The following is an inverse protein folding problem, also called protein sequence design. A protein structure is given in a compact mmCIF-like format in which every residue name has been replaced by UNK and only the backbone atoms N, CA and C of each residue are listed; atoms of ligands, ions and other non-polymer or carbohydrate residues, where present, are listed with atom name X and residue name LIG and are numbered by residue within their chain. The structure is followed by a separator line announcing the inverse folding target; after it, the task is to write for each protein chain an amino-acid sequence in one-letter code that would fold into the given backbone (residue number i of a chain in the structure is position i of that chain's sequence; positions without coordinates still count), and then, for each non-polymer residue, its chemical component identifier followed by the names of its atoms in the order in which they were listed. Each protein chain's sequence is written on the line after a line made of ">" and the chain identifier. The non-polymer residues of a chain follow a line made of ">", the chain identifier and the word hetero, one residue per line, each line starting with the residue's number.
data_IF_535137103650
#
_entry.id   IF_535137103650
#
_cell.length_a   1.000
_cell.length_b   1.000
_cell.length_c   1.000
_cell.angle_alpha   90.00
_cell.angle_beta   90.00
_cell.angle_gamma   90.00
#
_symmetry.space_group_name_H-M   'P 1'
#
loop_
_entity.id
_entity.type
_entity.pdbx_description
1 polymer ?
#
# COMPACT_ATOMS: atom_id res chain seq x y z
N UNK A 1 82.00 -30.36 -25.84
CA UNK A 1 81.05 -29.70 -26.29
C UNK A 1 80.48 -30.52 -27.20
N UNK A 2 79.15 -30.46 -28.05
CA UNK A 2 78.26 -31.84 -28.71
C UNK A 2 77.95 -32.99 -28.30
N UNK A 3 76.45 -32.10 -28.22
CA UNK A 3 75.01 -33.47 -27.76
C UNK A 3 75.33 -34.67 -28.56
N UNK A 4 74.73 -36.10 -27.88
CA UNK A 4 74.40 -36.74 -28.91
C UNK A 4 72.83 -37.05 -28.25
N UNK A 5 71.71 -37.42 -29.07
CA UNK A 5 70.29 -37.29 -28.92
C UNK A 5 69.95 -38.53 -28.81
N UNK A 6 69.25 -38.75 -27.32
CA UNK A 6 68.88 -39.43 -26.44
C UNK A 6 67.29 -39.94 -27.21
N UNK A 7 67.02 -41.14 -27.46
CA UNK A 7 66.03 -42.16 -28.06
C UNK A 7 64.93 -41.74 -28.08
N UNK A 8 64.01 -41.66 -28.65
CA UNK A 8 62.02 -41.38 -28.04
C UNK A 8 62.14 -43.22 -27.98
N UNK A 9 61.41 -42.96 -26.52
CA UNK A 9 60.55 -44.27 -26.19
C UNK A 9 58.90 -43.36 -26.18
N UNK A 10 58.34 -44.31 -27.16
CA UNK A 10 57.09 -44.10 -27.48
C UNK A 10 56.19 -44.78 -26.43
N UNK A 11 55.63 -43.87 -25.23
CA UNK A 11 54.63 -44.22 -24.29
C UNK A 11 53.34 -44.18 -24.93
N UNK A 12 52.69 -45.62 -24.51
CA UNK A 12 51.63 -45.83 -24.74
C UNK A 12 49.78 -44.93 -23.95
N UNK A 13 49.54 -44.48 -24.56
CA UNK A 13 48.31 -43.35 -24.88
C UNK A 13 47.55 -43.93 -23.40
N UNK A 14 47.40 -43.59 -21.92
CA UNK A 14 47.16 -43.29 -20.82
C UNK A 14 45.25 -43.36 -21.14
N UNK A 15 45.06 -44.26 -20.43
CA UNK A 15 43.38 -43.59 -20.73
C UNK A 15 42.84 -42.69 -20.30
N UNK A 16 42.20 -41.67 -20.94
CA UNK A 16 41.43 -40.79 -20.70
C UNK A 16 40.61 -40.83 -19.76
N UNK A 17 40.88 -40.21 -18.04
CA UNK A 17 40.16 -40.18 -17.47
C UNK A 17 38.66 -39.57 -17.36
N UNK A 18 38.15 -40.99 -17.31
CA UNK A 18 36.39 -40.44 -16.92
C UNK A 18 36.09 -39.21 -16.10
N UNK A 19 35.07 -38.61 -16.76
CA UNK A 19 34.98 -37.46 -15.83
C UNK A 19 34.26 -37.90 -14.33
N UNK A 20 34.67 -37.33 -13.70
CA UNK A 20 34.11 -37.82 -12.09
C UNK A 20 32.61 -37.14 -11.81
N UNK A 21 31.64 -37.59 -11.70
CA UNK A 21 30.15 -37.03 -11.49
C UNK A 21 30.83 -36.07 -10.38
N UNK A 22 29.89 -34.90 -10.75
CA UNK A 22 29.97 -33.52 -9.83
C UNK A 22 29.42 -34.45 -8.48
N UNK A 23 29.67 -33.48 -7.15
CA UNK A 23 29.39 -33.94 -6.19
C UNK A 23 27.57 -33.34 -5.72
N UNK A 24 26.54 -34.46 -6.61
CA UNK A 24 25.63 -33.98 -6.31
C UNK A 24 25.43 -32.82 -4.66
N UNK A 25 24.97 -31.95 -4.69
CA UNK A 25 24.66 -30.68 -3.41
C UNK A 25 24.19 -31.52 -2.49
N UNK A 26 24.54 -31.96 -1.94
CA UNK A 26 24.18 -32.52 -0.34
C UNK A 26 22.90 -31.71 0.33
N UNK A 27 21.35 -32.42 0.23
CA UNK A 27 20.55 -31.48 0.47
C UNK A 27 20.16 -30.97 2.16
N UNK A 28 20.91 -29.89 2.21
CA UNK A 28 20.93 -29.50 3.40
C UNK A 28 19.39 -29.27 4.16
N UNK A 29 19.12 -30.41 5.23
CA UNK A 29 17.85 -29.99 6.01
C UNK A 29 17.58 -29.18 6.07
N UNK A 30 16.62 -27.77 5.93
CA UNK A 30 16.60 -26.49 6.82
C UNK A 30 15.90 -27.16 8.31
N UNK A 31 16.97 -26.42 9.02
CA UNK A 31 16.35 -26.56 10.48
C UNK A 31 14.83 -26.43 10.53
N UNK A 32 14.14 -27.15 10.81
CA UNK A 32 12.78 -26.92 11.16
C UNK A 32 12.83 -25.66 12.16
N UNK A 33 12.79 -24.60 11.86
CA UNK A 33 11.91 -23.46 12.92
C UNK A 33 10.64 -24.00 13.33
N UNK A 34 11.38 -24.04 14.78
CA UNK A 34 10.50 -24.12 15.72
C UNK A 34 9.01 -22.69 15.70
N UNK A 35 8.12 -22.73 15.34
CA UNK A 35 7.13 -21.80 15.03
C UNK A 35 6.91 -20.71 15.48
N UNK A 36 7.38 -20.30 15.75
CA UNK A 36 6.67 -18.58 16.29
C UNK A 36 5.06 -18.42 15.83
N UNK A 37 4.39 -18.02 16.19
CA UNK A 37 3.20 -17.55 14.99
C UNK A 37 3.63 -16.56 14.62
N UNK A 38 4.11 -16.34 13.49
CA UNK A 38 4.49 -14.67 13.13
C UNK A 38 3.09 -14.69 12.12
N UNK A 39 2.40 -13.12 13.11
CA UNK A 39 1.32 -12.27 13.16
C UNK A 39 1.69 -12.09 11.43
N UNK A 40 0.40 -11.37 10.78
CA UNK A 40 1.02 -10.87 9.33
C UNK A 40 1.90 -10.23 9.48
N UNK A 41 2.75 -9.89 8.04
CA UNK A 41 3.93 -9.38 7.98
C UNK A 41 3.52 -7.83 8.52
N UNK A 42 4.53 -6.90 9.05
CA UNK A 42 3.50 -5.53 8.91
C UNK A 42 3.31 -4.55 7.92
N UNK A 43 2.79 -3.55 7.81
CA UNK A 43 1.86 -3.32 6.67
C UNK A 43 3.17 -2.27 6.06
N UNK A 44 3.78 -1.89 6.59
CA UNK A 44 5.48 -1.16 5.75
C UNK A 44 6.32 -0.57 6.84
N UNK A 45 7.86 -0.38 6.75
CA UNK A 45 8.77 -0.09 6.89
C UNK A 45 8.52 0.72 8.24
N UNK A 46 9.09 0.91 9.12
CA UNK A 46 8.66 1.77 10.21
C UNK A 46 7.66 1.50 11.12
N UNK A 47 6.73 0.76 10.57
CA UNK A 47 5.08 0.67 11.21
C UNK A 47 5.11 0.90 12.56
N UNK A 48 5.65 0.52 13.61
CA UNK A 48 5.77 0.71 14.85
C UNK A 48 6.29 1.89 15.37
N UNK A 49 7.32 2.58 14.74
CA UNK A 49 7.58 4.27 14.94
C UNK A 49 6.56 5.22 14.63
N UNK A 50 5.87 4.42 13.19
CA UNK A 50 4.83 5.76 12.53
C UNK A 50 3.72 5.56 13.69
N UNK A 51 3.39 4.66 14.06
CA UNK A 51 1.89 4.23 15.23
C UNK A 51 2.35 4.88 16.60
N UNK A 52 3.57 4.88 17.19
CA UNK A 52 4.42 5.80 18.21
C UNK A 52 3.93 7.08 17.97
N UNK A 53 4.32 7.25 16.90
CA UNK A 53 4.41 8.77 16.47
C UNK A 53 2.81 9.66 16.44
N UNK A 54 1.81 8.85 15.37
CA UNK A 54 0.76 9.26 15.50
C UNK A 54 -0.14 8.94 16.90
N UNK A 55 0.12 8.32 17.55
CA UNK A 55 -0.80 7.48 19.01
C UNK A 55 -0.39 8.88 20.00
N UNK A 56 1.27 9.19 19.97
CA UNK A 56 1.26 9.79 21.72
C UNK A 56 2.22 11.68 21.18
N UNK A 57 2.26 12.15 19.99
CA UNK A 57 2.95 12.90 19.48
C UNK A 57 1.41 14.22 18.86
N UNK A 58 1.38 15.10 18.89
CA UNK A 58 1.15 16.32 18.07
C UNK A 58 1.58 16.50 17.19
N UNK A 59 1.43 16.64 16.07
CA UNK A 59 2.31 17.44 15.19
C UNK A 59 1.21 17.39 13.81
N UNK A 60 1.31 18.63 13.13
CA UNK A 60 0.29 18.62 11.66
C UNK A 60 1.30 18.44 10.41
N UNK A 61 2.17 19.30 10.22
CA UNK A 61 3.19 19.15 9.31
C UNK A 61 3.91 18.53 9.32
N UNK A 62 4.07 17.54 8.25
CA UNK A 62 5.34 16.23 7.98
C UNK A 62 5.89 16.66 6.84
N UNK A 63 7.41 15.97 7.00
CA UNK A 63 8.58 16.25 5.83
C UNK A 63 8.54 14.60 5.33
N UNK A 64 8.07 13.77 4.99
CA UNK A 64 8.50 12.54 4.42
C UNK A 64 9.73 12.22 3.19
N UNK A 65 10.78 12.19 4.05
CA UNK A 65 12.12 12.41 3.03
C UNK A 65 12.22 10.54 2.47
N UNK A 66 12.25 10.33 1.28
CA UNK A 66 12.59 9.28 1.14
C UNK A 66 11.12 8.34 0.75
N UNK A 67 9.97 8.52 0.64
CA UNK A 67 8.39 8.24 0.66
C UNK A 67 8.64 7.15 0.14
N UNK A 68 8.79 6.17 -0.80
CA UNK A 68 9.31 5.46 -1.84
C UNK A 68 7.58 5.76 -2.46
N UNK A 69 6.91 4.75 -2.06
CA UNK A 69 5.62 4.50 -2.95
C UNK A 69 4.64 5.14 -2.14
N UNK A 70 5.00 6.18 -1.20
CA UNK A 70 3.78 6.95 -0.94
C UNK A 70 3.28 6.13 0.30
N UNK A 71 3.74 4.85 0.57
CA UNK A 71 2.31 4.49 1.63
C UNK A 71 2.23 5.03 3.01
N UNK A 72 3.52 5.34 3.64
CA UNK A 72 3.52 5.88 5.20
C UNK A 72 2.72 7.00 5.11
N UNK A 73 3.40 8.07 3.68
CA UNK A 73 2.81 9.64 3.74
C UNK A 73 1.05 9.43 3.68
N UNK A 74 0.67 8.58 2.81
CA UNK A 74 -0.85 8.11 2.71
C UNK A 74 -1.13 7.73 3.97
N UNK A 75 -1.01 7.00 4.57
CA UNK A 75 -1.28 6.51 6.17
C UNK A 75 -1.42 8.00 6.91
N UNK A 76 0.05 8.78 6.97
CA UNK A 76 0.04 10.17 7.89
C UNK A 76 -1.51 10.98 7.22
N UNK A 77 -1.30 11.18 6.09
CA UNK A 77 -2.46 11.86 5.73
C UNK A 77 -3.84 12.03 6.12
N UNK A 78 -4.08 10.51 5.94
CA UNK A 78 -5.73 9.82 6.32
C UNK A 78 -5.38 10.11 8.18
N UNK A 79 -4.84 10.05 8.76
CA UNK A 79 -4.79 10.82 10.49
C UNK A 79 -4.30 12.63 10.18
N UNK A 80 -5.11 12.83 9.08
CA UNK A 80 -4.91 14.64 8.67
C UNK A 80 -4.09 15.39 9.05
N UNK A 81 -2.99 14.60 8.64
CA UNK A 81 -1.66 15.18 8.46
C UNK A 81 -1.65 15.86 7.15
N UNK A 82 -0.60 17.05 7.45
CA UNK A 82 -0.37 17.72 5.83
C UNK A 82 1.10 17.05 5.86
N UNK A 83 1.52 16.41 4.45
CA UNK A 83 2.86 15.41 4.07
C UNK A 83 3.20 16.15 2.67
N UNK A 84 4.34 16.64 2.91
CA UNK A 84 5.36 16.91 1.49
C UNK A 84 5.72 15.29 1.62
N UNK A 85 6.04 15.10 0.32
CA UNK A 85 6.75 13.96 -0.16
C UNK A 85 8.03 14.12 -0.89
N UNK A 86 9.03 13.55 -0.77
CA UNK A 86 10.48 13.66 -1.29
C UNK A 86 11.24 12.20 -1.78
N UNK A 87 11.15 11.67 -2.89
CA UNK A 87 11.83 10.49 -3.55
C UNK A 87 12.31 11.12 -4.42
N UNK A 88 13.85 10.39 -4.38
CA UNK A 88 14.69 9.90 -5.50
C UNK A 88 14.05 10.04 -6.86
N UNK A 89 13.39 8.96 -6.95
CA UNK A 89 12.59 8.94 -8.66
C UNK A 89 10.91 8.72 -8.13
N UNK A 90 10.16 8.71 -9.06
CA UNK A 90 8.83 8.05 -8.59
C UNK A 90 8.73 6.91 -8.89
N UNK A 91 7.97 5.85 -7.31
CA UNK A 91 8.08 4.30 -7.20
C UNK A 91 6.08 4.01 -7.68
N UNK A 92 6.18 3.28 -8.74
CA UNK A 92 5.08 3.03 -9.39
C UNK A 92 4.44 3.76 -9.70
N UNK A 93 3.04 4.30 -9.41
CA UNK A 93 1.97 4.65 -9.74
C UNK A 93 2.08 6.06 -8.80
N UNK A 94 2.75 6.23 -7.63
CA UNK A 94 3.20 7.46 -6.56
C UNK A 94 3.82 8.42 -7.21
N UNK A 95 3.51 9.67 -7.02
CA UNK A 95 4.21 10.45 -7.66
C UNK A 95 4.55 11.74 -6.12
N UNK A 96 5.52 11.79 -5.89
CA UNK A 96 6.04 12.18 -4.53
C UNK A 96 5.76 14.02 -5.17
N UNK A 97 5.87 14.81 -3.92
CA UNK A 97 5.93 16.78 -4.31
C UNK A 97 6.89 16.89 -5.09
N UNK A 98 8.06 16.43 -4.14
CA UNK A 98 9.26 16.44 -5.35
C UNK A 98 10.07 14.95 -5.35
N UNK A 99 10.49 15.05 -6.94
CA UNK A 99 11.38 14.06 -7.51
C UNK A 99 12.92 14.55 -7.30
N UNK A 100 13.73 13.95 -7.05
CA UNK A 100 15.12 13.85 -7.51
C UNK A 100 15.80 14.20 -6.22
N UNK A 101 16.69 14.70 -5.81
CA UNK A 101 18.03 14.43 -4.27
C UNK A 101 17.59 15.15 -3.83
N UNK A 102 17.52 15.08 -2.51
CA UNK A 102 17.21 15.28 -1.01
C UNK A 102 17.81 16.83 -1.12
N UNK A 103 19.33 16.91 -1.43
CA UNK A 103 20.08 18.05 -0.99
C UNK A 103 19.57 19.46 -1.80
N UNK A 104 18.85 19.03 -3.48
CA UNK A 104 18.84 19.67 -4.48
C UNK A 104 16.49 20.23 -3.54
N UNK A 105 16.62 19.98 -3.14
CA UNK A 105 15.05 20.49 -2.50
C UNK A 105 14.95 21.56 -1.54
N UNK A 106 14.41 22.71 -2.03
CA UNK A 106 14.37 24.01 -1.40
C UNK A 106 13.08 23.99 -0.83
N UNK A 107 12.66 24.95 0.05
CA UNK A 107 11.50 25.00 0.68
C UNK A 107 11.43 26.15 2.21
N UNK A 108 10.74 26.86 2.19
CA UNK A 108 11.42 27.96 3.24
C UNK A 108 10.19 27.36 4.71
N UNK A 109 9.44 26.66 3.86
CA UNK A 109 8.61 25.89 5.20
C UNK A 109 9.65 24.75 6.19
N UNK A 110 9.22 24.74 7.52
CA UNK A 110 9.36 23.99 8.33
C UNK A 110 8.30 22.78 9.03
N UNK A 111 9.01 22.28 9.56
CA UNK A 111 7.56 20.78 10.09
C UNK A 111 7.92 20.53 10.91
N UNK A 112 6.44 19.84 12.00
CA UNK A 112 6.83 19.60 12.76
C UNK A 112 7.33 18.20 13.30
N UNK A 113 7.29 17.30 11.63
CA UNK A 113 7.94 16.08 11.48
C UNK A 113 8.85 16.28 10.75
N UNK A 114 9.84 16.27 10.98
CA UNK A 114 10.77 15.14 9.30
C UNK A 114 10.51 13.53 9.64
N UNK A 115 10.15 12.87 9.04
CA UNK A 115 9.92 11.34 8.86
C UNK A 115 11.42 11.05 7.52
N UNK A 116 12.03 10.16 8.30
CA UNK A 116 13.07 9.83 6.78
C UNK A 116 12.92 8.09 6.88
N UNK A 117 12.35 7.51 6.16
CA UNK A 117 12.26 5.88 6.62
C UNK A 117 13.13 5.26 5.53
N UNK A 118 14.47 4.57 6.13
CA UNK A 118 14.72 3.94 5.03
C UNK A 118 15.62 4.52 3.49
N UNK A 119 16.13 5.86 4.18
CA UNK A 119 17.00 6.68 3.32
C UNK A 119 18.00 6.84 3.65
N UNK A 120 18.65 6.77 5.40
CA UNK A 120 19.91 7.52 5.38
C UNK A 120 20.90 6.41 5.19
N UNK A 121 20.68 5.34 4.56
CA UNK A 121 21.59 3.63 5.16
C UNK A 121 22.41 4.17 2.97
N UNK A 122 21.15 4.81 2.22
CA UNK A 122 21.80 5.48 0.73
C UNK A 122 22.74 6.57 0.93
N UNK A 123 22.77 7.66 1.89
CA UNK A 123 23.46 8.51 1.94
C UNK A 123 24.90 8.56 1.85
N UNK A 124 25.40 8.54 0.53
CA UNK A 124 26.86 8.99 0.49
C UNK A 124 27.73 9.85 1.96
N UNK A 125 27.20 10.76 2.45
CA UNK A 125 27.22 11.77 3.62
C UNK A 125 26.12 11.99 4.29
N UNK A 126 26.63 10.83 5.50
CA UNK A 126 25.35 11.21 6.81
C UNK A 126 25.26 11.98 7.59
N UNK A 127 26.44 12.98 7.75
CA UNK A 127 26.40 13.98 8.37
C UNK A 127 25.44 15.32 8.14
N UNK A 128 25.91 15.53 6.55
CA UNK A 128 25.19 16.48 5.91
C UNK A 128 23.71 15.96 5.67
N UNK A 129 24.11 15.16 5.04
CA UNK A 129 22.22 14.76 5.06
C UNK A 129 21.43 14.49 6.39
N UNK A 130 21.57 14.61 7.61
CA UNK A 130 21.47 14.36 8.36
C UNK A 130 20.63 15.60 9.47
N UNK A 131 22.32 17.20 8.99
CA UNK A 131 21.58 18.47 9.04
C UNK A 131 21.00 18.77 8.40
N UNK A 132 20.97 19.14 7.07
CA UNK A 132 19.47 18.85 5.98
C UNK A 132 18.49 18.84 6.71
N UNK A 133 18.11 17.42 6.98
CA UNK A 133 17.09 16.96 7.39
C UNK A 133 16.35 17.58 8.71
N UNK A 134 17.66 18.13 9.80
CA UNK A 134 17.53 18.88 10.85
C UNK A 134 16.89 20.28 10.92
N UNK A 135 17.62 21.06 9.43
CA UNK A 135 17.12 22.53 9.07
C UNK A 135 16.02 22.38 8.44
N UNK A 136 14.77 21.46 8.24
CA UNK A 136 13.73 21.72 8.21
C UNK A 136 12.49 21.25 9.12
N UNK A 137 13.04 20.79 10.43
CA UNK A 137 12.32 20.88 11.66
C UNK A 137 11.93 22.25 12.41
N UNK A 138 10.79 22.30 12.46
CA UNK A 138 10.11 23.39 13.09
C UNK A 138 10.69 23.35 14.71
N UNK A 139 11.17 24.89 15.23
CA UNK A 139 11.66 24.61 16.95
C UNK A 139 10.72 23.73 17.54
N UNK A 140 11.13 23.18 18.29
CA UNK A 140 10.39 21.90 19.09
C UNK A 140 9.74 20.74 18.47
N UNK A 141 9.87 20.41 16.78
CA UNK A 141 9.50 19.59 15.95
C UNK A 141 10.39 18.24 16.14
N UNK A 142 9.84 17.56 15.71
CA UNK A 142 10.21 15.72 15.92
C UNK A 142 10.89 15.72 14.69
N UNK A 143 12.20 14.79 14.85
CA UNK A 143 12.78 14.06 14.00
C UNK A 143 12.94 12.70 14.21
N UNK A 144 12.12 12.21 13.10
CA UNK A 144 12.29 10.16 13.05
C UNK A 144 12.86 9.57 12.01
N UNK A 145 13.49 9.07 12.49
CA UNK A 145 14.52 8.28 11.38
C UNK A 145 14.58 6.77 11.54
N UNK A 146 14.08 5.87 10.83
CA UNK A 146 14.27 4.40 10.78
C UNK A 146 14.98 4.14 9.79
N UNK A 147 15.70 3.25 10.09
CA UNK A 147 16.97 2.52 8.82
C UNK A 147 17.36 0.79 9.37
N UNK A 148 17.77 -0.01 8.56
CA UNK A 148 17.58 -1.16 8.62
C UNK A 148 19.21 -1.64 9.13
N UNK A 149 19.10 -2.87 9.92
CA UNK A 149 19.62 -3.42 10.63
C UNK A 149 20.57 -3.58 10.12
N UNK A 150 22.05 -3.92 10.49
CA UNK A 150 23.37 -4.33 9.82
C UNK A 150 22.96 -5.99 9.85
N UNK A 151 24.04 -5.90 8.23
CA UNK A 151 23.84 -7.34 7.68
C UNK A 151 25.14 -7.39 7.35
N UNK A 152 25.64 -9.06 6.87
CA UNK A 152 27.01 -9.57 7.12
C UNK A 152 27.35 -9.58 5.40
N UNK A 153 26.47 -9.28 4.99
CA UNK A 153 27.03 -8.97 3.19
C UNK A 153 26.27 -7.72 2.58
N UNK A 154 26.85 -7.20 1.73
CA UNK A 154 26.63 -5.82 0.93
C UNK A 154 25.17 -5.62 0.11
N UNK A 155 24.53 -5.02 0.57
CA UNK A 155 23.72 -4.40 -0.05
C UNK A 155 23.55 -3.74 -1.28
N UNK A 156 23.38 -3.85 -2.64
CA UNK A 156 22.99 -2.40 -3.45
C UNK A 156 22.09 -1.31 -2.97
N UNK A 157 23.21 -0.11 -3.30
CA UNK A 157 23.20 0.98 -3.22
C UNK A 157 23.19 1.47 -1.27
N UNK A 158 22.96 0.26 -0.43
CA UNK A 158 23.46 0.61 0.96
C UNK A 158 24.59 1.05 1.41
N UNK A 159 25.29 2.21 1.69
CA UNK A 159 26.40 2.70 1.77
C UNK A 159 26.88 2.83 3.15
N UNK A 160 25.80 2.52 4.43
CA UNK A 160 26.37 2.30 5.79
C UNK A 160 25.56 0.84 5.94
N UNK A 161 25.81 0.83 7.62
CA UNK A 161 25.48 -0.31 8.05
C UNK A 161 25.05 0.18 9.87
N UNK A 162 23.74 -0.24 10.02
CA UNK A 162 23.43 0.59 11.09
C UNK A 162 23.22 -0.25 12.01
N UNK A 163 23.65 -0.26 13.52
CA UNK A 163 23.02 -0.47 14.96
C UNK A 163 22.68 0.68 15.20
N UNK A 164 21.91 0.44 16.61
CA UNK A 164 21.34 1.05 17.54
C UNK A 164 22.10 2.42 18.08
N UNK A 165 23.22 2.07 18.17
CA UNK A 165 24.45 3.01 18.92
C UNK A 165 24.76 3.88 18.05
N UNK A 166 25.24 3.01 16.68
CA UNK A 166 25.67 3.50 15.60
C UNK A 166 25.06 4.89 15.16
N UNK A 167 23.81 4.53 15.04
CA UNK A 167 22.46 5.87 14.93
C UNK A 167 22.27 7.17 15.98
N UNK A 168 22.67 6.59 17.06
CA UNK A 168 22.18 7.78 17.74
C UNK A 168 23.82 8.30 18.00
N UNK A 169 24.91 7.89 18.18
CA UNK A 169 26.36 8.66 17.90
C UNK A 169 25.89 9.65 16.38
N UNK A 170 25.82 8.97 15.27
CA UNK A 170 25.58 9.69 14.35
C UNK A 170 24.69 11.13 14.52
N UNK A 171 23.35 11.06 15.13
CA UNK A 171 22.55 11.97 15.14
C UNK A 171 23.26 13.36 16.52
N UNK A 172 24.01 12.51 17.24
CA UNK A 172 24.96 13.56 18.59
C UNK A 172 26.15 14.57 17.71
N UNK A 173 26.61 13.75 16.71
CA UNK A 173 27.94 14.05 16.10
C UNK A 173 27.07 14.83 15.11
N UNK A 174 25.86 14.72 14.72
CA UNK A 174 25.31 15.83 13.57
C UNK A 174 24.63 17.03 14.28
N UNK A 175 25.03 16.94 15.90
CA UNK A 175 24.48 18.33 16.92
C UNK A 175 23.22 17.98 17.16
N UNK A 176 22.54 16.84 17.32
CA UNK A 176 21.09 16.51 17.94
C UNK A 176 21.35 16.21 19.32
N UNK A 177 20.66 16.94 20.24
CA UNK A 177 20.68 16.32 21.65
C UNK A 177 19.43 14.92 21.56
N UNK A 178 20.35 13.89 22.00
CA UNK A 178 19.34 12.48 22.12
C UNK A 178 19.51 12.25 23.48
N UNK A 179 19.44 12.87 24.16
CA UNK A 179 19.13 12.76 25.79
C UNK A 179 17.78 11.88 26.27
N UNK A 180 16.81 12.30 25.75
CA UNK A 180 15.29 11.62 25.55
C UNK A 180 14.75 11.25 24.29
N UNK A 181 15.94 10.88 23.38
CA UNK A 181 15.69 10.21 21.98
C UNK A 181 14.55 8.90 22.41
N UNK A 182 13.74 8.43 22.06
CA UNK A 182 13.46 6.88 21.87
C UNK A 182 13.83 5.76 20.72
N UNK A 183 13.96 5.17 20.94
CA UNK A 183 14.65 3.99 20.26
C UNK A 183 14.26 2.83 20.01
N UNK A 184 13.53 2.05 19.15
CA UNK A 184 13.20 0.41 19.09
C UNK A 184 13.90 -0.55 17.95
N UNK A 185 14.28 -1.55 18.36
CA UNK A 185 14.92 -2.08 17.22
C UNK A 185 13.75 -3.56 16.95
N UNK A 186 13.09 -3.50 15.59
CA UNK A 186 11.90 -4.05 15.61
C UNK A 186 11.56 -5.17 14.13
N UNK A 187 11.50 -6.06 13.50
CA UNK A 187 11.39 -6.91 12.52
C UNK A 187 12.77 -6.58 11.77
N UNK A 188 12.31 -5.78 10.41
CA UNK A 188 13.64 -4.83 9.99
C UNK A 188 13.95 -3.59 9.69
N UNK A 189 13.84 -3.07 11.36
CA UNK A 189 13.97 -1.36 11.48
C UNK A 189 14.23 -1.44 12.96
N UNK A 190 15.41 -0.55 12.24
CA UNK A 190 16.07 0.07 13.71
C UNK A 190 15.37 1.81 13.68
N UNK A 191 14.40 2.20 14.54
CA UNK A 191 13.73 3.42 14.32
C UNK A 191 13.85 4.19 16.23
N UNK A 192 14.38 5.68 15.86
CA UNK A 192 14.56 6.96 16.48
C UNK A 192 13.62 7.44 16.01
N UNK A 193 13.06 8.49 17.66
CA UNK A 193 12.24 9.40 17.13
C UNK A 193 12.86 10.58 18.33
N UNK A 194 13.05 11.77 17.99
CA UNK A 194 13.84 12.63 18.83
C UNK A 194 13.50 13.73 19.14
N UNK A 195 12.67 14.90 19.83
CA UNK A 195 11.95 15.95 19.74
C UNK A 195 13.52 17.20 19.85
N UNK A 196 13.52 17.50 18.50
CA UNK A 196 14.54 18.11 18.33
C UNK A 196 15.23 19.17 18.75
N UNK A 197 16.30 19.30 19.91
CA UNK A 197 17.07 20.51 20.62
C UNK A 197 18.22 20.09 19.92
N UNK A 198 19.28 21.48 19.05
CA UNK A 198 20.34 21.60 19.38
C UNK A 198 21.76 21.25 20.19
N UNK A 199 22.16 20.43 20.12
CA UNK A 199 23.46 20.11 21.28
C UNK A 199 24.31 21.14 20.86
N UNK A 200 24.95 21.73 22.11
CA UNK A 200 25.92 22.51 22.03
C UNK A 200 27.37 21.36 22.41
N UNK A 201 27.76 20.97 21.28
CA UNK A 201 29.00 20.05 21.03
C UNK A 201 30.44 20.61 21.33
N UNK A 202 30.67 19.90 22.60
CA UNK A 202 32.46 19.84 22.77
C UNK A 202 33.32 20.10 21.46
N UNK A 203 34.59 20.20 21.36
CA UNK A 203 35.54 20.06 20.20
C UNK A 203 35.58 18.52 20.35
N UNK A 204 35.58 18.07 19.36
CA UNK A 204 35.39 16.02 19.09
C UNK A 204 36.86 16.27 18.43
N UNK A 205 37.35 15.56 18.63
CA UNK A 205 38.99 14.87 18.10
C UNK A 205 38.69 13.86 16.98
N UNK A 206 37.51 13.19 16.82
CA UNK A 206 37.25 12.42 15.66
C UNK A 206 38.02 11.31 16.06
N UNK A 207 38.26 10.79 17.46
CA UNK A 207 39.11 9.48 17.68
C UNK A 207 38.89 9.33 19.07
N UNK A 208 39.53 8.59 19.45
CA UNK A 208 39.30 7.83 20.97
C UNK A 208 38.95 8.65 22.10
N UNK A 209 37.88 8.93 22.91
CA UNK A 209 37.36 9.51 23.48
C UNK A 209 36.22 11.08 23.49
N UNK A 210 36.11 10.33 22.35
CA UNK A 210 34.69 11.22 21.89
C UNK A 210 33.67 10.92 22.43
N UNK A 211 33.29 9.83 22.54
CA UNK A 211 32.10 9.03 23.31
C UNK A 211 31.71 9.60 24.79
N UNK A 212 33.11 9.61 25.60
CA UNK A 212 32.81 10.36 27.11
C UNK A 212 32.39 11.81 27.22
N UNK A 213 32.88 12.23 26.05
CA UNK A 213 32.93 13.84 25.68
C UNK A 213 31.73 14.04 25.39
N UNK A 214 30.82 13.14 24.55
CA UNK A 214 29.16 13.41 24.45
C UNK A 214 28.15 12.30 25.14
N UNK A 215 28.81 11.86 25.94
CA UNK A 215 28.33 10.91 26.99
C UNK A 215 27.09 11.82 27.46
N UNK A 216 27.03 13.13 28.11
CA UNK A 216 25.86 13.48 28.38
C UNK A 216 24.61 13.73 27.72
N UNK A 217 25.04 13.80 26.06
CA UNK A 217 23.35 13.68 24.86
C UNK A 217 23.24 12.56 23.89
N UNK A 218 23.46 11.26 25.51
CA UNK A 218 23.30 9.71 24.85
C UNK A 218 22.08 9.25 25.96
N UNK A 219 20.87 8.94 25.55
CA UNK A 219 19.71 8.80 26.34
C UNK A 219 20.29 7.40 27.27
N UNK A 220 21.39 7.04 27.68
CA UNK A 220 21.80 5.88 28.06
C UNK A 220 23.44 6.40 28.66
N UNK A 221 23.92 5.53 29.87
CA UNK A 221 25.41 5.84 30.00
C UNK A 221 26.02 5.11 29.01
N UNK A 222 27.24 5.73 28.27
CA UNK A 222 28.47 4.64 27.99
C UNK A 222 29.74 6.01 27.79
N UNK A 223 30.14 4.49 27.17
CA UNK A 223 32.24 4.73 27.21
C UNK A 223 32.44 4.12 25.89
N UNK A 224 33.40 4.40 25.88
CA UNK A 224 34.70 3.46 24.39
C UNK A 224 34.15 2.36 24.88
N UNK A 225 34.00 1.41 23.82
CA UNK A 225 33.87 0.24 23.80
C UNK A 225 32.43 -0.46 23.62
N UNK A 226 31.45 0.73 24.16
CA UNK A 226 29.80 0.06 24.57
C UNK A 226 29.42 -0.87 23.29
N UNK A 227 28.57 -1.41 23.89
CA UNK A 227 27.72 -2.64 22.44
C UNK A 227 26.55 -1.44 21.97
N UNK A 228 26.96 -1.23 20.74
CA UNK A 228 25.56 -0.38 19.65
C UNK A 228 24.22 -1.55 19.57
N UNK A 229 24.30 -2.82 19.66
CA UNK A 229 23.29 -3.63 19.89
C UNK A 229 22.27 -3.32 20.75
N UNK A 230 21.56 -2.57 20.62
CA UNK A 230 20.16 -1.96 21.50
C UNK A 230 18.93 -2.41 20.82
N UNK A 231 18.29 -3.29 22.28
CA UNK A 231 17.22 -3.36 21.87
C UNK A 231 15.76 -2.75 21.68
N UNK A 232 15.87 -1.44 22.92
CA UNK A 232 14.86 -0.51 22.35
C UNK A 232 15.43 0.28 24.12
N UNK A 233 15.14 1.81 23.70
CA UNK A 233 15.34 3.14 24.91
C UNK A 233 14.24 4.02 24.51
N UNK A 234 13.71 4.07 26.36
CA UNK A 234 12.28 5.05 25.92
C UNK A 234 11.01 4.56 25.44
N UNK A 235 11.24 3.64 25.31
CA UNK A 235 9.88 3.12 24.03
C UNK A 235 8.30 2.22 24.98
N UNK A 236 7.62 3.40 25.34
CA UNK A 236 6.40 3.03 25.83
C UNK A 236 5.70 2.82 24.69
N UNK A 237 4.94 1.47 24.30
CA UNK A 237 3.96 0.90 23.47
C UNK A 237 2.83 2.12 23.21
N UNK A 238 1.95 2.37 22.79
CA UNK A 238 0.72 2.96 22.66
C UNK A 238 -0.22 1.71 23.68
N UNK A 239 -1.22 2.44 24.28
CA UNK A 239 -2.14 1.48 24.77
C UNK A 239 -3.04 0.74 23.69
N UNK A 240 -3.59 -0.44 23.06
CA UNK A 240 -4.87 -0.59 22.61
C UNK A 240 -5.48 0.32 22.43
N UNK A 241 -6.32 1.11 23.50
CA UNK A 241 -7.25 1.90 23.04
C UNK A 241 -6.86 3.19 22.16
N UNK A 242 -5.66 3.64 22.50
CA UNK A 242 -5.19 4.77 22.02
C UNK A 242 -5.06 4.44 20.48
N UNK A 243 -4.52 3.24 20.06
CA UNK A 243 -4.45 2.73 18.43
C UNK A 243 -5.98 2.30 18.09
N UNK A 244 -6.84 2.24 18.69
CA UNK A 244 -7.95 2.07 18.45
C UNK A 244 -8.89 3.44 17.99
N UNK A 245 -8.92 4.01 18.75
CA UNK A 245 -9.07 5.62 18.89
C UNK A 245 -8.27 6.76 17.30
N UNK A 246 -7.34 6.21 17.25
CA UNK A 246 -6.44 6.18 15.88
C UNK A 246 -6.89 5.80 14.68
N UNK A 247 -7.71 4.36 14.35
CA UNK A 247 -8.76 3.96 13.68
C UNK A 247 -9.78 4.88 13.83
N UNK A 248 -10.39 4.90 14.33
CA UNK A 248 -11.48 5.67 14.49
C UNK A 248 -11.93 7.42 13.92
N UNK A 249 -10.37 7.74 14.80
CA UNK A 249 -10.11 9.16 13.96
C UNK A 249 -9.81 9.43 12.54
N UNK A 250 -9.41 8.72 12.27
CA UNK A 250 -8.71 8.29 10.29
C UNK A 250 -9.76 8.11 10.13
N UNK A 251 -11.31 7.49 10.32
CA UNK A 251 -12.01 7.25 9.78
C UNK A 251 -13.13 8.39 9.71
N UNK A 252 -13.32 9.33 11.07
CA UNK A 252 -13.44 10.93 10.93
C UNK A 252 -13.02 11.81 10.12
N UNK A 253 -11.63 12.01 9.99
CA UNK A 253 -11.12 12.74 9.12
C UNK A 253 -10.98 12.42 7.27
N UNK A 254 -11.62 11.49 7.09
CA UNK A 254 -12.41 10.86 5.66
C UNK A 254 -13.31 11.72 5.04
N UNK A 255 -13.78 12.81 5.93
CA UNK A 255 -15.38 13.26 5.79
C UNK A 255 -15.35 14.60 4.70
N UNK A 256 -13.93 14.57 4.34
CA UNK A 256 -14.09 15.07 2.98
C UNK A 256 -12.63 14.58 1.75
N UNK A 257 -13.69 13.61 0.98
CA UNK A 257 -13.36 13.33 -0.16
C UNK A 257 -14.06 14.27 -0.73
N UNK A 258 -13.17 14.90 -2.45
CA UNK A 258 -13.23 15.67 -3.17
C UNK A 258 -14.76 15.61 -3.74
N UNK A 259 -15.58 16.66 -3.83
CA UNK A 259 -16.54 15.95 -4.54
C UNK A 259 -16.92 15.78 -5.44
N UNK A 260 -17.49 14.53 -5.82
CA UNK A 260 -17.97 14.37 -7.05
C UNK A 260 -18.83 15.29 -8.03
N UNK A 261 -18.54 16.00 -8.88
CA UNK A 261 -18.58 16.75 -10.16
C UNK A 261 -20.45 17.61 -9.91
N UNK A 262 -20.45 18.87 -9.18
CA UNK A 262 -22.37 18.87 -9.10
C UNK A 262 -23.02 18.39 -9.90
N UNK A 263 -22.57 18.85 -11.75
CA UNK A 263 -22.96 18.66 -12.93
C UNK A 263 -22.86 17.07 -13.16
N UNK A 264 -23.03 16.11 -13.04
CA UNK A 264 -22.94 14.50 -13.69
C UNK A 264 -23.38 14.58 -14.76
N UNK A 265 -23.39 14.28 -16.15
CA UNK A 265 -23.41 14.64 -16.89
C UNK A 265 -24.84 13.34 -16.83
N UNK A 266 -25.86 13.77 -17.98
CA UNK A 266 -27.38 12.69 -18.01
C UNK A 266 -27.32 12.50 -19.55
N UNK A 267 -27.33 10.89 -19.37
CA UNK A 267 -27.92 10.63 -20.64
C UNK A 267 -29.08 9.19 -20.65
N UNK A 268 -30.08 9.48 -21.64
CA UNK A 268 -30.91 8.70 -22.23
C UNK A 268 -30.27 7.02 -22.98
N UNK A 269 -29.81 6.04 -21.67
CA UNK A 269 -29.20 4.99 -21.99
C UNK A 269 -29.85 3.84 -23.21
N UNK A 270 -30.30 3.75 -24.16
CA UNK A 270 -30.56 2.83 -24.87
C UNK A 270 -29.11 2.30 -25.81
N UNK A 271 -29.43 1.57 -26.80
CA UNK A 271 -27.90 1.26 -27.90
C UNK A 271 -27.39 2.06 -27.91
N UNK A 272 -26.98 3.32 -27.41
CA UNK A 272 -26.37 3.99 -27.78
C UNK A 272 -25.22 4.65 -26.58
N UNK A 273 -25.40 3.93 -25.37
CA UNK A 273 -24.33 4.68 -24.96
C UNK A 273 -22.64 4.48 -25.28
N UNK A 274 -21.95 5.61 -25.65
CA UNK A 274 -20.88 5.76 -25.77
C UNK A 274 -19.72 5.49 -24.61
N UNK A 275 -18.57 5.01 -24.69
CA UNK A 275 -17.62 4.85 -23.69
C UNK A 275 -16.84 6.26 -23.73
N UNK A 276 -16.81 6.91 -24.80
CA UNK A 276 -16.54 8.37 -24.57
C UNK A 276 -16.82 9.62 -23.51
N UNK A 277 -18.01 9.47 -23.53
CA UNK A 277 -18.96 10.12 -22.05
C UNK A 277 -18.45 9.81 -20.80
N UNK A 278 -17.78 8.25 -20.65
CA UNK A 278 -17.53 8.49 -19.17
C UNK A 278 -15.69 8.72 -20.01
N UNK A 279 -15.05 8.94 -20.54
CA UNK A 279 -13.37 9.10 -20.59
C UNK A 279 -13.37 11.01 -20.44
N UNK A 280 -14.93 11.40 -20.70
CA UNK A 280 -14.93 12.77 -20.58
C UNK A 280 -14.83 13.33 -18.75
N UNK A 281 -15.51 12.47 -18.19
CA UNK A 281 -15.44 12.76 -16.81
C UNK A 281 -13.90 12.66 -16.27
N UNK A 282 -14.16 13.76 -15.24
CA UNK A 282 -13.07 14.22 -14.32
C UNK A 282 -12.43 12.58 -13.44
N UNK A 283 -10.88 12.52 -13.23
CA UNK A 283 -10.77 11.68 -12.12
C UNK A 283 -10.03 12.10 -10.93
N UNK A 284 -11.27 12.30 -10.07
CA UNK A 284 -10.91 12.65 -8.96
C UNK A 284 -10.04 12.25 -7.95
N UNK A 285 -10.02 11.21 -7.77
CA UNK A 285 -9.65 10.14 -6.87
C UNK A 285 -8.11 9.05 -7.67
N UNK A 286 -6.89 8.56 -6.63
CA UNK A 286 -6.27 7.82 -7.00
C UNK A 286 -6.18 6.98 -7.00
N UNK A 287 -7.29 6.12 -6.79
CA UNK A 287 -7.52 4.54 -6.70
C UNK A 287 -9.03 4.55 -6.62
N UNK A 288 -9.68 3.29 -7.54
CA UNK A 288 -10.86 2.86 -7.77
C UNK A 288 -11.55 2.61 -6.61
N UNK A 289 -10.69 2.21 -5.75
CA UNK A 289 -11.46 2.06 -4.37
C UNK A 289 -12.28 3.30 -3.48
N UNK A 290 -11.27 4.27 -3.82
CA UNK A 290 -11.17 5.32 -3.27
C UNK A 290 -12.67 6.25 -4.12
N UNK A 291 -12.50 5.65 -5.37
CA UNK A 291 -13.78 6.04 -6.56
C UNK A 291 -14.94 5.85 -5.74
N UNK A 292 -15.07 3.98 -5.50
CA UNK A 292 -16.25 3.82 -4.98
C UNK A 292 -16.61 3.99 -3.48
N UNK A 293 -15.27 4.47 -2.97
CA UNK A 293 -15.89 5.12 -1.16
C UNK A 293 -16.48 6.68 -1.97
N UNK A 294 -16.03 7.40 -2.35
CA UNK A 294 -16.66 8.11 -2.56
C UNK A 294 -18.10 8.60 -3.48
N UNK A 295 -18.15 7.60 -4.27
CA UNK A 295 -19.78 7.63 -4.47
C UNK A 295 -20.68 7.18 -4.18
N UNK A 296 -20.08 5.94 -2.98
CA UNK A 296 -21.08 5.39 -2.12
C UNK A 296 -21.39 6.40 -0.99
N UNK A 297 -20.15 7.12 -0.41
CA UNK A 297 -20.63 8.53 0.59
C UNK A 297 -21.79 9.26 -0.12
N UNK A 298 -21.56 9.65 -1.14
CA UNK A 298 -22.20 10.81 -1.35
C UNK A 298 -23.30 10.08 -2.51
N UNK A 299 -23.78 9.11 -3.10
CA UNK A 299 -24.83 8.90 -3.83
C UNK A 299 -25.71 8.00 -3.45
N UNK A 300 -24.94 6.99 -2.26
CA UNK A 300 -25.90 5.76 -1.86
C UNK A 300 -27.47 5.69 -1.40
N UNK A 301 -28.62 5.88 -1.95
CA UNK A 301 -29.56 5.51 -1.15
C UNK A 301 -29.83 4.43 -0.68
N UNK A 302 -31.31 5.04 0.49
CA UNK A 302 -31.26 3.90 1.35
C UNK A 302 -31.76 2.60 0.30
N UNK A 303 -31.67 1.24 0.82
CA UNK A 303 -32.26 -0.12 0.17
C UNK A 303 -30.66 -0.63 0.55
N UNK A 304 -30.79 -2.40 -0.53
CA UNK A 304 -29.07 -3.00 0.03
C UNK A 304 -27.75 -2.82 -0.57
N UNK A 305 -26.70 -2.90 0.13
CA UNK A 305 -25.94 -2.80 -0.51
C UNK A 305 -25.16 -4.03 -0.79
N UNK A 306 -24.49 -4.25 -2.11
CA UNK A 306 -23.95 -5.36 -2.55
C UNK A 306 -22.62 -5.04 -3.06
N UNK A 307 -22.02 -6.38 -3.05
CA UNK A 307 -20.84 -6.46 -3.83
C UNK A 307 -20.87 -7.50 -4.19
N UNK A 308 -20.31 -7.97 -5.51
CA UNK A 308 -20.16 -9.43 -6.49
C UNK A 308 -18.47 -9.51 -6.69
N UNK A 309 -18.08 -10.82 -6.17
CA UNK A 309 -17.06 -10.48 -6.39
C UNK A 309 -15.90 -9.80 -5.13
N UNK A 310 -15.85 -10.55 -4.43
CA UNK A 310 -15.38 -10.54 -2.70
C UNK A 310 -13.59 -10.39 -2.42
N UNK A 311 -13.10 -11.86 -3.53
CA UNK A 311 -11.66 -12.09 -3.03
C UNK A 311 -11.61 -12.41 -1.89
N UNK A 312 -10.67 -11.29 -1.04
CA UNK A 312 -9.71 -11.13 0.14
C UNK A 312 -11.06 -9.89 1.08
N UNK A 313 -11.57 -9.60 0.81
CA UNK A 313 -13.02 -8.73 1.24
C UNK A 313 -12.39 -7.63 1.63
N UNK A 314 -11.58 -6.95 0.64
CA UNK A 314 -11.07 -5.52 0.43
C UNK A 314 -11.99 -4.36 0.44
N UNK A 315 -12.06 -4.40 -0.61
CA UNK A 315 -13.76 -3.47 -1.37
C UNK A 315 -15.04 -3.31 -0.16
N UNK A 316 -15.45 -5.30 0.01
CA UNK A 316 -16.60 -5.27 1.26
C UNK A 316 -16.42 -4.62 2.33
N UNK A 317 -15.23 -4.95 3.15
CA UNK A 317 -14.48 -4.42 4.53
C UNK A 317 -15.01 -2.36 4.32
N UNK A 318 -14.24 -1.86 3.04
CA UNK A 318 -14.51 -0.66 3.31
C UNK A 318 -15.41 -0.02 3.21
N UNK A 319 -16.80 -0.78 2.02
CA UNK A 319 -17.40 -0.39 2.00
C UNK A 319 -18.89 -0.15 3.53
N UNK A 320 -18.30 -1.52 4.11
CA UNK A 320 -19.12 -1.48 5.37
C UNK A 320 -18.19 -1.04 6.60
N UNK A 321 -17.46 -0.08 6.67
CA UNK A 321 -16.51 0.61 7.33
C UNK A 321 -17.36 2.31 6.98
N UNK A 322 -17.45 2.45 5.70
CA UNK A 322 -18.24 3.81 5.42
C UNK A 322 -19.73 3.59 5.72
N UNK A 323 -20.24 2.59 5.71
CA UNK A 323 -21.80 2.88 5.97
C UNK A 323 -22.20 1.88 6.86
N UNK A 324 -21.41 1.68 8.16
CA UNK A 324 -21.47 1.30 9.70
C UNK A 324 -22.73 0.38 10.07
N UNK A 325 -23.90 1.55 10.03
CA UNK A 325 -24.97 1.98 9.87
C UNK A 325 -26.37 0.43 9.16
N UNK A 326 -25.28 -0.12 8.41
CA UNK A 326 -26.37 -0.63 6.89
C UNK A 326 -25.33 -2.12 6.96
N UNK A 327 -26.30 -3.01 6.50
CA UNK A 327 -25.83 -4.49 6.27
C UNK A 327 -24.97 -4.30 5.09
N UNK A 328 -23.85 -5.09 4.83
CA UNK A 328 -23.44 -4.99 3.44
C UNK A 328 -23.07 -6.56 2.81
N UNK A 329 -23.69 -6.85 1.80
CA UNK A 329 -23.64 -8.22 1.43
C UNK A 329 -22.63 -8.68 -0.07
N UNK A 330 -21.46 -9.19 0.64
CA UNK A 330 -20.34 -9.54 -0.55
C UNK A 330 -20.93 -11.52 -1.49
N UNK A 331 -21.03 -11.46 -2.40
CA UNK A 331 -21.30 -13.20 -3.44
C UNK A 331 -19.79 -13.36 -4.01
N UNK A 332 -19.48 -14.15 -3.72
CA UNK A 332 -18.29 -14.43 -4.22
C UNK A 332 -18.45 -16.29 -4.24
N UNK A 333 -17.64 -17.03 -4.92
CA UNK A 333 -17.68 -18.47 -5.00
C UNK A 333 -16.53 -18.97 -4.03
N UNK A 334 -15.34 -17.78 -3.37
CA UNK A 334 -14.00 -18.15 -2.73
C UNK A 334 -13.67 -19.48 -3.22
N UNK A 335 -13.90 -19.64 -4.51
CA UNK A 335 -12.71 -20.87 -5.13
C UNK A 335 -12.30 -20.12 -6.52
N UNK A 336 -12.39 -18.81 -6.37
CA UNK A 336 -11.89 -18.14 -7.58
C UNK A 336 -12.96 -17.79 -9.03
N UNK A 337 -12.50 -18.19 -10.43
CA UNK A 337 -12.73 -17.43 -11.48
C UNK A 337 -13.53 -18.63 -11.81
N UNK A 338 -15.11 -18.77 -12.43
CA UNK A 338 -15.85 -20.46 -13.12
C UNK A 338 -15.09 -20.80 -14.05
N UNK A 339 -14.35 -19.51 -14.99
CA UNK A 339 -13.70 -19.58 -16.51
C UNK A 339 -12.53 -18.88 -16.33
N UNK A 340 -11.60 -19.21 -17.31
CA UNK A 340 -10.69 -18.46 -17.83
C UNK A 340 -10.94 -16.48 -18.24
N UNK A 341 -10.18 -16.31 -17.54
CA UNK A 341 -10.43 -14.76 -18.09
C UNK A 341 -9.39 -14.17 -19.10
N UNK A 342 -10.09 -13.51 -20.54
CA UNK A 342 -8.92 -13.34 -21.47
C UNK A 342 -8.97 -12.11 -21.54
N UNK A 343 -7.54 -11.28 -20.87
CA UNK A 343 -7.83 -9.90 -20.60
C UNK A 343 -7.19 -9.11 -21.84
N UNK A 344 -5.96 -9.81 -22.03
CA UNK A 344 -4.83 -9.54 -23.47
C UNK A 344 -4.54 -10.67 -24.07
N UNK A 345 -3.81 -10.70 -25.60
CA UNK A 345 -3.41 -12.00 -26.37
C UNK A 345 -2.52 -12.91 -25.52
N UNK A 346 -1.62 -12.40 -24.34
CA UNK A 346 -0.52 -12.61 -23.60
C UNK A 346 -0.79 -12.93 -22.25
N UNK A 347 -2.17 -12.57 -21.73
CA UNK A 347 -2.69 -12.36 -20.21
C UNK A 347 -4.09 -12.82 -20.32
N UNK A 348 -4.07 -14.28 -19.83
CA UNK A 348 -4.98 -15.12 -19.26
C UNK A 348 -4.82 -15.68 -18.26
N UNK A 349 -5.95 -15.19 -17.10
CA UNK A 349 -6.74 -15.80 -15.83
C UNK A 349 -6.96 -17.07 -15.48
N UNK A 350 -6.34 -18.26 -15.61
CA UNK A 350 -7.06 -19.59 -15.38
C UNK A 350 -8.19 -19.29 -14.77
N UNK A 351 -9.14 -20.65 -14.77
CA UNK A 351 -10.01 -20.60 -14.00
C UNK A 351 -9.66 -21.33 -12.82
N UNK A 352 -10.21 -20.83 -11.35
CA UNK A 352 -9.67 -20.91 -9.84
C UNK A 352 -8.57 -19.79 -10.04
N UNK A 353 -8.29 -18.98 -10.85
CA UNK A 353 -7.57 -17.64 -10.18
C UNK A 353 -8.13 -16.86 -9.81
N UNK A 354 -7.56 -16.46 -7.95
CA UNK A 354 -8.25 -15.33 -6.96
C UNK A 354 -8.76 -16.65 -6.29
N UNK A 355 -8.89 -18.15 -6.54
CA UNK A 355 -9.12 -18.82 -4.86
C UNK A 355 -8.37 -18.39 -3.56
N UNK A 356 -9.13 -18.33 -2.73
CA UNK A 356 -8.76 -18.15 -1.61
C UNK A 356 -8.52 -19.01 -0.54
N UNK A 357 -9.19 -20.42 -0.50
CA UNK A 357 -8.92 -21.44 0.26
C UNK A 357 -9.72 -21.24 1.46
N UNK A 358 -10.48 -20.01 2.30
CA UNK A 358 -11.11 -19.57 3.00
C UNK A 358 -11.80 -18.25 2.61
N UNK A 359 -13.01 -17.90 3.24
CA UNK A 359 -13.64 -16.89 3.60
C UNK A 359 -12.69 -15.91 4.25
N UNK A 360 -12.64 -14.73 3.55
CA UNK A 360 -12.00 -13.45 4.68
C UNK A 360 -12.96 -13.16 5.88
N UNK A 361 -12.12 -12.65 6.54
CA UNK A 361 -12.49 -11.76 8.10
C UNK A 361 -12.99 -10.54 7.93
N UNK A 362 -14.71 -10.55 7.93
CA UNK A 362 -14.75 -8.72 7.23
C UNK A 362 -15.71 -8.51 8.57
N UNK A 363 -16.36 -7.26 8.29
CA UNK A 363 -16.27 -6.30 9.73
C UNK A 363 -17.87 -7.19 10.04
N UNK A 364 -18.69 -6.71 11.48
CA UNK A 364 -19.44 -7.35 11.95
C UNK A 364 -21.01 -7.25 11.17
N UNK A 365 -21.08 -5.97 10.45
CA UNK A 365 -22.16 -5.27 9.78
C UNK A 365 -21.90 -6.27 8.13
N UNK A 366 -20.93 -6.77 7.66
CA UNK A 366 -20.54 -7.79 5.95
C UNK A 366 -21.30 -8.92 6.60
N UNK A 367 -21.38 -9.33 5.70
CA UNK A 367 -22.22 -11.10 5.37
C UNK A 367 -21.48 -11.27 3.78
N UNK A 368 -20.97 -12.87 4.40
CA UNK A 368 -20.87 -13.35 2.80
C UNK A 368 -21.78 -14.48 2.68
N UNK A 369 -21.90 -14.98 1.56
CA UNK A 369 -22.72 -15.65 0.25
C UNK A 369 -22.08 -16.10 -0.39
N UNK A 370 -21.43 -17.58 -0.05
CA UNK A 370 -20.46 -18.18 -0.90
C UNK A 370 -21.38 -18.97 -2.00
N UNK A 371 -20.74 -18.48 -3.09
CA UNK A 371 -21.51 -19.56 -4.24
C UNK A 371 -21.61 -19.05 -5.46
N UNK A 372 -21.57 -19.35 -6.67
CA UNK A 372 -21.43 -18.40 -8.20
C UNK A 372 -23.22 -17.90 -7.74
N UNK A 373 -23.51 -16.92 -8.63
CA UNK A 373 -24.20 -16.09 -8.31
C UNK A 373 -25.93 -16.94 -8.84
N UNK A 374 -25.38 -17.10 -9.51
CA UNK A 374 -26.92 -18.34 -10.45
C UNK A 374 -27.07 -18.55 -9.14
N UNK A 375 -26.57 -19.22 -8.13
CA UNK A 375 -27.39 -20.30 -6.91
C UNK A 375 -27.25 -19.15 -5.61
N UNK A 376 -26.49 -18.47 -5.54
CA UNK A 376 -26.49 -18.08 -4.20
C UNK A 376 -27.39 -16.71 -4.07
N UNK A 377 -27.08 -15.83 -5.46
CA UNK A 377 -28.17 -14.50 -5.07
C UNK A 377 -30.12 -14.64 -5.40
N UNK A 378 -30.07 -15.94 -6.06
CA UNK A 378 -31.49 -16.30 -5.77
C UNK A 378 -32.23 -16.34 -4.19
N UNK A 379 -31.46 -17.14 -3.74
CA UNK A 379 -32.01 -17.35 -2.36
C UNK A 379 -32.00 -15.71 -1.34
N UNK A 380 -31.27 -15.35 -1.90
CA UNK A 380 -30.65 -14.09 -1.03
C UNK A 380 -31.86 -12.57 -1.55
N UNK A 381 -32.45 -12.97 -2.15
CA UNK A 381 -33.39 -12.15 -2.93
C UNK A 381 -34.50 -12.55 -2.41
N UNK A 382 -35.42 -13.92 -2.24
CA UNK A 382 -36.12 -14.16 -1.77
C UNK A 382 -36.07 -14.29 -0.22
N UNK A 383 -34.82 -13.60 0.36
CA UNK A 383 -34.98 -13.38 2.18
C UNK A 383 -35.24 -11.71 2.50
N UNK A 384 -34.43 -11.15 1.41
CA UNK A 384 -34.50 -9.49 1.35
C UNK A 384 -35.34 -8.85 0.47
N UNK A 385 -36.26 -8.86 0.78
CA UNK A 385 -37.10 -7.81 -0.08
C UNK A 385 -36.95 -6.12 -0.38
N UNK A 386 -36.98 -5.49 -1.11
CA UNK A 386 -36.76 -4.19 -1.49
C UNK A 386 -35.80 -3.90 -2.17
N UNK A 387 -35.03 -2.60 -2.96
CA UNK A 387 -34.42 -2.37 -3.79
C UNK A 387 -33.03 -2.36 -3.45
N UNK A 388 -32.27 -2.27 -4.66
CA UNK A 388 -31.09 -2.12 -4.11
C UNK A 388 -30.50 -0.70 -4.58
N UNK A 389 -29.52 -0.15 -2.99
CA UNK A 389 -29.00 1.19 -2.93
C UNK A 389 -28.12 1.44 -3.83
N UNK A 390 -26.82 0.17 -3.62
CA UNK A 390 -25.71 0.16 -4.15
C UNK A 390 -25.06 -1.14 -4.83
N UNK A 391 -24.77 -1.64 -6.01
CA UNK A 391 -24.28 -2.48 -6.25
C UNK A 391 -22.73 -2.37 -6.99
N UNK A 392 -21.98 -2.93 -6.09
CA UNK A 392 -20.51 -2.94 -6.52
C UNK A 392 -20.12 -4.55 -7.59
N UNK A 393 -19.84 -4.10 -8.80
CA UNK A 393 -19.68 -5.05 -9.98
C UNK A 393 -18.16 -5.20 -9.96
N UNK A 394 -18.09 -6.26 -9.22
CA UNK A 394 -16.25 -6.57 -9.07
C UNK A 394 -16.03 -8.06 -9.63
N UNK A 395 -16.80 -8.65 -11.01
CA UNK A 395 -17.56 -9.60 -11.56
C UNK A 395 -16.00 -10.54 -12.09
N UNK A 396 -15.49 -9.30 -12.98
CA UNK A 396 -14.32 -9.39 -14.09
C UNK A 396 -14.97 -9.69 -15.16
N UNK A 397 -15.83 -10.87 -15.31
CA UNK A 397 -16.26 -11.77 -16.60
C UNK A 397 -17.33 -11.16 -17.21
N UNK A 398 -17.89 -11.39 -18.26
CA UNK A 398 -19.05 -10.98 -18.99
C UNK A 398 -20.25 -11.50 -18.47
N UNK A 399 -20.15 -12.84 -18.37
CA UNK A 399 -20.93 -14.30 -18.16
C UNK A 399 -21.70 -13.89 -16.74
N UNK A 400 -20.55 -13.50 -16.00
CA UNK A 400 -20.83 -12.79 -14.49
C UNK A 400 -21.66 -12.02 -13.91
N UNK A 401 -21.11 -10.82 -15.02
CA UNK A 401 -22.00 -9.28 -15.11
C UNK A 401 -23.47 -9.58 -15.54
N UNK A 402 -23.56 -10.44 -16.57
CA UNK A 402 -25.07 -10.55 -16.97
C UNK A 402 -25.62 -11.34 -16.51
N UNK A 403 -25.25 -12.23 -15.64
CA UNK A 403 -26.04 -12.85 -14.27
C UNK A 403 -26.65 -11.93 -13.57
N UNK A 404 -25.75 -11.32 -12.54
CA UNK A 404 -26.02 -10.31 -11.68
C UNK A 404 -26.33 -8.95 -12.12
N UNK A 405 -26.53 -8.44 -13.46
CA UNK A 405 -27.35 -7.98 -13.85
C UNK A 405 -28.58 -8.13 -13.83
N UNK A 406 -29.17 -9.56 -14.53
CA UNK A 406 -30.21 -10.04 -14.69
C UNK A 406 -31.42 -10.34 -13.70
N UNK A 407 -30.20 -11.03 -12.46
CA UNK A 407 -30.93 -11.10 -11.75
C UNK A 407 -31.38 -9.98 -10.62
N UNK A 408 -30.20 -9.10 -10.27
CA UNK A 408 -30.91 -7.98 -10.05
C UNK A 408 -31.98 -6.67 -10.85
N UNK A 409 -32.34 -7.30 -12.05
CA UNK A 409 -33.38 -6.25 -12.87
C UNK A 409 -34.26 -6.02 -12.12
N UNK A 410 -34.96 -6.68 -11.09
CA UNK A 410 -36.68 -5.84 -10.71
C UNK A 410 -35.78 -5.04 -9.33
N UNK A 411 -35.15 -5.07 -8.91
CA UNK A 411 -34.17 -4.17 -7.47
C UNK A 411 -33.07 -3.27 -7.76
N UNK A 412 -33.10 -3.06 -9.36
CA UNK A 412 -32.28 -1.62 -9.79
C UNK A 412 -33.80 -0.70 -10.19
N UNK A 413 -33.56 0.17 -9.40
CA UNK A 413 -34.79 1.22 -9.33
C UNK A 413 -34.15 2.62 -9.60
N UNK A 414 -34.68 3.94 -10.25
CA UNK A 414 -34.25 5.26 -9.72
C UNK A 414 -34.04 5.51 -8.63
N UNK A 415 -32.74 5.58 -8.43
CA UNK A 415 -32.26 6.24 -7.11
C UNK A 415 -31.01 5.46 -7.26
N UNK A 416 -31.11 3.74 -7.74
CA UNK A 416 -29.84 2.76 -7.67
C UNK A 416 -28.91 3.38 -8.21
N UNK A 417 -27.51 3.02 -7.46
CA UNK A 417 -25.84 3.36 -8.17
C UNK A 417 -25.47 1.72 -8.12
N UNK A 418 -24.43 1.65 -9.60
CA UNK A 418 -24.12 0.80 -10.12
C UNK A 418 -22.86 1.08 -10.04
N UNK A 419 -21.56 0.38 -9.40
CA UNK A 419 -20.04 0.76 -9.84
C UNK A 419 -19.53 -0.25 -10.29
N UNK A 420 -19.27 -0.62 -11.35
CA UNK A 420 -18.38 -1.69 -12.36
C UNK A 420 -17.01 -0.96 -11.97
N UNK A 421 -16.24 -2.35 -11.22
CA UNK A 421 -14.38 -2.43 -11.31
C UNK A 421 -13.67 -2.26 -12.86
N UNK A 422 -13.99 -3.01 -13.55
CA UNK A 422 -13.61 -3.33 -14.49
C UNK A 422 -14.55 -2.74 -15.59
N UNK A 423 -14.38 -1.88 -16.18
CA UNK A 423 -15.70 -1.37 -17.05
C UNK A 423 -14.85 -1.00 -18.46
N UNK A 424 -13.66 -0.36 -18.09
CA UNK A 424 -13.17 0.21 -19.05
C UNK A 424 -11.54 0.21 -18.93
N UNK A 425 -10.12 -0.35 -19.70
CA UNK A 425 -8.64 0.12 -19.31
C UNK A 425 -8.61 2.02 -20.03
N UNK A 426 -9.15 2.38 -18.42
CA UNK A 426 -9.11 4.12 -18.79
C UNK A 426 -7.81 4.97 -19.57
N UNK A 427 -6.47 4.08 -18.75
CA UNK A 427 -4.90 5.12 -19.19
C UNK A 427 -4.49 4.08 -19.91
N UNK A 428 -5.13 3.57 -20.94
CA UNK A 428 -4.66 2.62 -22.30
C UNK A 428 -3.40 2.41 -21.99
N UNK A 429 -3.30 1.00 -21.05
CA UNK A 429 -2.51 0.98 -20.34
C UNK A 429 -1.65 -0.77 -20.86
N UNK A 430 -2.62 -1.31 -21.83
CA UNK A 430 -2.45 -2.22 -21.94
C UNK A 430 -2.52 -3.58 -21.52
N UNK A 431 -2.63 -3.23 -20.21
CA UNK A 431 -2.91 -4.66 -19.32
C UNK A 431 -4.45 -5.11 -19.44
N UNK A 432 -5.68 -4.35 -20.42
CA UNK A 432 -6.56 -5.05 -20.61
C UNK A 432 -7.18 -4.77 -21.76
N UNK A 433 -6.93 -4.68 -22.51
CA UNK A 433 -7.35 -4.63 -23.82
C UNK A 433 -8.72 -4.93 -24.44
N UNK A 434 -8.82 -6.18 -23.61
CA UNK A 434 -9.77 -6.76 -23.78
C UNK A 434 -11.28 -6.35 -23.39
N UNK A 435 -11.01 -5.04 -22.40
CA UNK A 435 -12.88 -4.67 -21.79
C UNK A 435 -13.48 -4.48 -22.10
N UNK A 436 -13.61 -4.27 -23.57
CA UNK A 436 -15.05 -4.25 -24.33
C UNK A 436 -15.99 -5.31 -24.30
N UNK A 437 -14.88 -6.36 -23.97
CA UNK A 437 -15.75 -8.11 -23.97
C UNK A 437 -16.15 -8.69 -22.59
N UNK A 438 -16.03 -7.67 -21.49
CA UNK A 438 -16.39 -7.89 -20.57
C UNK A 438 -17.43 -6.82 -20.00
N UNK A 439 -17.37 -6.47 -18.63
CA UNK A 439 -18.58 -5.80 -17.88
C UNK A 439 -18.88 -4.35 -18.70
N UNK A 440 -18.23 -3.80 -19.59
CA UNK A 440 -18.85 -3.21 -20.77
C UNK A 440 -19.90 -3.27 -21.54
N UNK A 441 -19.53 -4.78 -22.46
CA UNK A 441 -20.60 -5.20 -22.93
C UNK A 441 -21.58 -6.06 -22.51
N UNK A 442 -21.68 -6.48 -20.92
CA UNK A 442 -22.34 -6.68 -20.13
C UNK A 442 -23.70 -5.75 -19.82
N UNK A 443 -23.19 -4.17 -19.69
CA UNK A 443 -23.50 -3.24 -19.01
C UNK A 443 -24.74 -2.93 -20.23
N UNK A 444 -24.11 -2.92 -21.81
CA UNK A 444 -24.23 -2.22 -22.90
C UNK A 444 -25.79 -3.10 -23.01
N UNK A 445 -25.37 -4.62 -23.30
CA UNK A 445 -26.87 -5.61 -23.80
C UNK A 445 -27.50 -5.31 -22.80
N UNK A 446 -27.53 -5.31 -21.64
CA UNK A 446 -28.72 -5.06 -20.32
C UNK A 446 -29.45 -3.76 -21.00
N UNK A 447 -28.30 -2.11 -21.05
CA UNK A 447 -29.52 -1.43 -21.32
C UNK A 447 -30.08 -1.26 -22.73
N UNK A 448 -29.59 -2.28 -23.97
CA UNK A 448 -30.30 -2.42 -24.89
C UNK A 448 -31.67 -2.38 -24.21
N UNK A 449 -31.92 -4.10 -23.41
CA UNK A 449 -33.18 -4.63 -23.17
C UNK A 449 -34.25 -3.81 -22.60
N UNK A 450 -32.71 -3.34 -21.99
CA UNK A 450 -33.85 -2.23 -20.09
C UNK A 450 -33.13 -1.08 -20.29
N UNK A 451 -33.58 -0.12 -21.49
CA UNK A 451 -33.68 1.03 -21.34
C UNK A 451 -33.64 2.26 -20.45
N UNK A 452 -32.56 2.56 -19.32
CA UNK A 452 -32.67 3.56 -18.33
C UNK A 452 -31.97 4.89 -18.73
N UNK A 453 -32.49 5.49 -17.79
CA UNK A 453 -31.65 7.26 -17.99
C UNK A 453 -30.85 7.35 -16.94
N UNK A 454 -29.82 7.06 -16.97
CA UNK A 454 -28.35 6.99 -16.44
C UNK A 454 -27.75 8.27 -15.61
N UNK A 455 -27.47 9.18 -14.64
CA UNK A 455 -26.36 9.54 -14.39
C UNK A 455 -24.87 9.63 -14.55
N UNK A 456 -23.73 9.86 -15.00
CA UNK A 456 -22.62 9.19 -15.06
C UNK A 456 -21.70 9.83 -13.91
N UNK A 457 -21.73 9.08 -12.45
CA UNK A 457 -21.38 9.92 -11.71
C UNK A 457 -19.67 9.88 -10.91
N UNK A 458 -19.13 9.17 -11.92
CA UNK A 458 -17.35 8.83 -11.59
C UNK A 458 -17.11 7.92 -12.84
N UNK A 459 -15.77 8.02 -12.92
CA UNK A 459 -14.58 6.49 -13.48
C UNK A 459 -13.33 7.18 -12.26
N UNK A 460 -13.03 5.81 -12.59
CA UNK A 460 -11.93 5.60 -11.57
C UNK A 460 -10.41 5.82 -12.50
N UNK A 461 -9.35 5.77 -11.86
CA UNK A 461 -8.14 6.24 -12.22
C UNK A 461 -7.58 5.06 -13.59
N UNK A 462 -7.87 3.78 -13.23
CA UNK A 462 -7.80 2.54 -14.01
C UNK A 462 -8.97 2.33 -14.38
N UNK A 463 -9.92 1.79 -14.26
CA UNK A 463 -10.45 0.73 -14.86
C UNK A 463 -12.06 0.83 -14.43
N UNK A 464 -12.61 1.61 -12.70
CA UNK A 464 -13.88 1.20 -12.60
C UNK A 464 -14.72 2.72 -13.20
N UNK A 465 -16.05 2.34 -13.00
CA UNK A 465 -16.87 3.56 -13.07
C UNK A 465 -18.12 3.44 -12.41
N UNK A 466 -19.05 3.84 -12.05
CA UNK A 466 -20.39 4.77 -11.62
C UNK A 466 -21.31 5.51 -12.32
N UNK A 467 -22.50 4.52 -12.04
CA UNK A 467 -23.38 5.21 -12.94
C UNK A 467 -24.57 5.36 -12.16
N UNK A 468 -25.73 5.94 -11.61
CA UNK A 468 -26.89 6.16 -10.86
C UNK A 468 -27.97 6.18 -11.95
N UNK A 469 -28.87 5.23 -11.88
CA UNK A 469 -30.39 5.23 -12.64
C UNK A 469 -31.21 6.46 -12.08
N UNK A 470 -31.86 7.05 -13.12
CA UNK A 470 -32.93 8.11 -12.74
C UNK A 470 -34.24 7.58 -13.17
N UNK A 471 -35.76 8.49 -12.85
CA UNK A 471 -36.56 7.99 -13.52
C UNK A 471 -36.53 8.26 -14.83
N UNK A 472 -37.57 7.63 -15.59
CA UNK A 472 -38.03 7.62 -17.16
C UNK A 472 -38.37 9.08 -17.17
N UNK A 473 -38.42 10.16 -17.81
CA UNK A 473 -38.96 11.37 -18.34
C UNK A 473 -40.46 10.97 -18.50
N UNK A 474 -41.21 12.23 -17.63
CA UNK A 474 -42.55 12.20 -17.84
C UNK A 474 -43.36 12.12 -18.93
#
# INVERSE_FOLDING_TARGET
>A
MKTHPLRAVVASPKPKPQPQPKPTPLARAKPRKAGKKKGPPPPWLGDQALTLLLAQYDFDSVLDVGCGDGLQARHLARHGKRVTTISFESYGAYRPDFVGDFEGFASDERYDLVWCSHALEHQANVGQFLQRLVSFVAPGGLLAITVPPARPYIVGGHLTVWNAGLLLYNLIVAGIDCREARLKVYGYNISLIVRMRKAELPALRHDIGDIERLAAFFPMPVQQGFDGRIEEINWERPRSADIASLDRGAHAATKAAPAIAAAAPVVDAGAALDIAVFRALPVPHKTDLDSLLAVTTAHCPSGHVMEFGVFRGRSLSALAKALPERSVHGFDTFSGLPIPWQRSADSVYPAGHFDTGALPDVPANARLWRGEFGASLPAWLAAHPGPAALLHIDCDLYESTVTVLTLMDERIVPGTVLVFDELCDWNESGVYPAWREGEWRALREWLQRRPHRLRLLARGPKFSAAIQILAASP
#
